data_IF_184923562941
#
_entry.id   IF_184923562941
#
_cell.length_a   1.000
_cell.length_b   1.000
_cell.length_c   1.000
_cell.angle_alpha   90.00
_cell.angle_beta   90.00
_cell.angle_gamma   90.00
#
_symmetry.space_group_name_H-M   'P 1'
#
loop_
_entity.id
_entity.type
_entity.pdbx_description
1 polymer ?
#
# COMPACT_ATOMS: atom_id res chain seq x y z
N UNK A 1 -5.43 35.57 20.61
CA UNK A 1 -4.18 35.47 19.82
C UNK A 1 -3.97 33.70 19.63
N UNK A 2 -4.53 32.75 19.15
CA UNK A 2 -3.96 31.31 19.01
C UNK A 2 -2.57 31.24 17.88
N UNK A 3 -1.75 30.95 19.23
CA UNK A 3 -0.35 31.00 18.48
C UNK A 3 -0.55 29.49 17.83
N UNK A 4 -0.70 28.88 16.85
CA UNK A 4 -0.93 27.90 15.53
C UNK A 4 0.66 27.50 15.76
N UNK A 5 1.11 26.45 16.77
CA UNK A 5 2.46 26.18 16.32
C UNK A 5 2.67 25.58 15.16
N UNK A 6 3.32 25.76 14.40
CA UNK A 6 3.51 25.30 13.02
C UNK A 6 4.31 23.98 13.65
N UNK A 7 3.79 22.52 13.96
CA UNK A 7 4.46 21.28 13.85
C UNK A 7 5.47 21.17 12.52
N UNK A 8 6.57 21.06 12.60
CA UNK A 8 7.15 20.65 11.23
C UNK A 8 6.46 19.31 10.83
N UNK A 9 5.39 19.32 9.86
CA UNK A 9 5.60 18.22 9.36
C UNK A 9 6.44 17.11 9.08
N UNK A 10 6.10 15.87 10.09
CA UNK A 10 7.21 14.87 10.15
C UNK A 10 6.60 13.68 9.77
N UNK A 11 7.67 12.47 8.90
CA UNK A 11 7.07 11.08 9.17
C UNK A 11 6.56 10.66 10.66
N UNK A 12 5.76 9.95 10.55
CA UNK A 12 4.80 9.36 11.79
C UNK A 12 5.95 7.75 12.31
N UNK A 13 6.91 7.50 11.46
CA UNK A 13 8.44 7.00 11.71
C UNK A 13 9.44 8.29 12.01
N UNK A 14 9.79 8.35 13.03
CA UNK A 14 11.07 9.20 14.15
C UNK A 14 12.32 8.70 13.13
N UNK A 15 12.92 7.45 13.25
CA UNK A 15 13.46 6.64 12.79
C UNK A 15 13.72 6.56 11.59
N UNK A 16 12.96 6.92 10.42
CA UNK A 16 12.77 6.75 9.00
C UNK A 16 14.10 7.47 8.33
N UNK A 17 14.43 6.45 7.83
CA UNK A 17 16.00 6.66 6.77
C UNK A 17 15.73 8.27 6.46
N UNK A 18 16.93 8.58 5.87
CA UNK A 18 17.19 9.64 5.13
C UNK A 18 17.00 9.82 4.13
N UNK A 19 16.54 9.34 3.27
CA UNK A 19 16.19 8.93 1.83
C UNK A 19 14.55 9.24 1.91
N UNK A 20 13.80 8.51 3.05
CA UNK A 20 12.25 8.59 3.39
C UNK A 20 11.66 9.84 4.14
N UNK A 21 12.56 10.57 4.99
CA UNK A 21 12.14 12.15 5.21
C UNK A 21 12.28 13.10 4.26
N UNK A 22 13.39 12.71 3.45
CA UNK A 22 13.61 13.23 1.89
C UNK A 22 12.41 13.44 0.93
N UNK A 23 11.79 12.42 1.01
CA UNK A 23 11.01 11.96 0.42
C UNK A 23 9.49 12.55 0.95
N UNK A 24 8.83 12.55 2.25
CA UNK A 24 8.49 13.22 3.06
C UNK A 24 8.35 14.17 2.19
N UNK A 25 9.80 15.02 2.87
CA UNK A 25 9.80 16.48 2.29
C UNK A 25 9.33 17.03 1.12
N UNK A 26 9.72 16.37 0.10
CA UNK A 26 9.29 16.43 -1.35
C UNK A 26 8.12 16.04 -1.56
N UNK A 27 7.11 15.52 -1.08
CA UNK A 27 5.69 15.33 -0.85
C UNK A 27 5.11 16.78 -0.58
N UNK A 28 5.80 17.09 1.02
CA UNK A 28 5.02 18.54 1.66
C UNK A 28 5.37 19.80 0.78
N UNK A 29 6.28 20.08 0.18
CA UNK A 29 7.15 20.74 -0.93
C UNK A 29 5.95 20.44 -1.96
N UNK A 30 5.60 19.57 -2.88
CA UNK A 30 4.29 19.72 -3.72
C UNK A 30 3.18 19.95 -3.07
N UNK A 31 2.79 19.55 -2.09
CA UNK A 31 1.08 20.45 -2.19
C UNK A 31 1.19 21.67 -1.64
N UNK A 32 2.41 22.39 -0.87
CA UNK A 32 2.51 23.61 -1.23
C UNK A 32 2.40 24.78 -2.64
N UNK A 33 2.90 23.61 -3.77
CA UNK A 33 2.52 24.28 -5.12
C UNK A 33 1.01 23.85 -5.47
N UNK A 34 0.18 24.82 -5.24
CA UNK A 34 -1.29 24.54 -5.54
C UNK A 34 -1.47 24.03 -7.09
N UNK A 35 -0.65 24.76 -8.06
CA UNK A 35 -0.83 24.65 -9.16
C UNK A 35 -0.51 23.10 -10.18
N UNK A 36 0.13 22.73 -9.41
CA UNK A 36 0.72 21.37 -9.62
C UNK A 36 0.19 19.86 -9.04
N UNK A 37 -0.28 18.43 -9.44
CA UNK A 37 -0.97 18.06 -9.12
C UNK A 37 0.03 16.19 -9.49
N UNK A 38 0.81 15.57 -9.15
CA UNK A 38 1.00 14.67 -9.53
C UNK A 38 0.36 13.38 -10.03
N UNK A 39 0.42 13.06 -11.13
CA UNK A 39 -0.03 11.85 -12.04
C UNK A 39 0.27 10.33 -11.21
N UNK A 40 -0.25 9.75 -10.64
CA UNK A 40 0.08 8.28 -10.83
C UNK A 40 -0.82 7.44 -11.32
N UNK A 41 -0.61 5.90 -11.82
CA UNK A 41 -0.80 5.08 -12.42
C UNK A 41 -0.91 3.93 -11.81
N UNK A 42 -1.91 2.78 -11.45
CA UNK A 42 -1.66 1.38 -11.05
C UNK A 42 -0.73 0.70 -12.07
N UNK A 43 0.14 -0.63 -11.14
CA UNK A 43 0.64 -0.92 -12.18
C UNK A 43 0.70 -0.10 -13.77
N UNK A 44 1.33 0.35 -13.59
CA UNK A 44 2.00 1.11 -14.67
C UNK A 44 2.87 0.54 -15.97
N UNK A 45 3.82 0.43 -15.52
CA UNK A 45 5.08 -0.56 -16.31
C UNK A 45 4.65 -2.12 -16.39
N UNK A 46 3.30 -2.53 -15.71
CA UNK A 46 3.40 -3.97 -15.57
C UNK A 46 2.04 -4.28 -16.71
N UNK A 47 1.14 -3.46 -16.72
CA UNK A 47 -0.40 -3.39 -17.07
C UNK A 47 -0.55 -2.50 -17.99
N UNK A 48 -0.99 -2.98 -19.22
CA UNK A 48 -1.22 -1.89 -20.51
C UNK A 48 -2.45 -2.42 -21.63
N UNK A 49 -3.10 -1.93 -22.24
CA UNK A 49 -4.22 -1.74 -23.40
C UNK A 49 -4.07 -2.98 -24.38
N UNK A 50 -2.71 -2.48 -25.08
CA UNK A 50 -2.10 -3.49 -26.16
C UNK A 50 -1.02 -4.36 -26.10
N UNK A 51 -1.22 -5.32 -26.37
CA UNK A 51 0.13 -6.16 -26.02
C UNK A 51 1.21 -6.39 -27.49
N UNK A 52 1.71 -5.62 -28.04
CA UNK A 52 2.27 -5.26 -28.94
C UNK A 52 3.25 -4.08 -28.63
N UNK A 53 2.98 -3.03 -27.43
CA UNK A 53 4.39 -1.97 -27.02
C UNK A 53 3.63 -2.77 -25.45
N UNK A 54 5.15 -3.80 -24.87
CA UNK A 54 4.73 -3.98 -23.84
C UNK A 54 4.35 -3.93 -22.36
N UNK A 55 3.19 -4.20 -22.45
CA UNK A 55 3.04 -4.31 -20.58
C UNK A 55 3.12 -5.48 -20.68
N UNK A 56 4.08 -6.44 -19.84
CA UNK A 56 4.49 -7.83 -19.36
C UNK A 56 3.36 -8.56 -19.13
N UNK A 57 2.28 -7.96 -18.57
CA UNK A 57 0.75 -8.84 -18.46
C UNK A 57 -0.26 -8.65 -19.12
N UNK A 58 -1.15 -9.37 -20.01
CA UNK A 58 -2.32 -9.81 -20.58
C UNK A 58 -3.01 -9.55 -19.40
N UNK A 59 -4.06 -9.11 -19.35
CA UNK A 59 -6.00 -8.78 -18.61
C UNK A 59 -6.36 -9.88 -18.93
N UNK A 60 -5.82 -10.97 -17.63
CA UNK A 60 -6.51 -12.22 -17.78
C UNK A 60 -6.56 -12.96 -15.62
N UNK A 61 -5.92 -12.54 -14.82
CA UNK A 61 -5.70 -12.89 -13.22
C UNK A 61 -6.58 -11.77 -12.78
N UNK A 62 -7.02 -12.76 -12.03
CA UNK A 62 -8.44 -11.98 -11.03
C UNK A 62 -7.12 -11.33 -10.01
N UNK A 63 -7.94 -10.05 -9.66
CA UNK A 63 -7.16 -8.97 -9.12
C UNK A 63 -6.70 -9.19 -7.31
N UNK A 64 -6.85 -10.83 -7.21
CA UNK A 64 -6.85 -11.08 -5.56
C UNK A 64 -5.68 -11.09 -4.95
N UNK A 65 -5.40 -10.71 -3.51
CA UNK A 65 -4.67 -11.18 -2.71
C UNK A 65 -2.90 -10.56 -2.46
N UNK A 66 -2.97 -9.76 -3.75
CA UNK A 66 -1.66 -8.92 -3.89
C UNK A 66 -1.20 -7.54 -3.49
N UNK A 67 -0.43 -7.54 -3.04
CA UNK A 67 0.64 -5.92 -2.72
C UNK A 67 0.75 -5.66 -4.65
N UNK A 68 -0.04 -4.02 -4.71
CA UNK A 68 0.09 -3.03 -5.87
C UNK A 68 0.87 -1.74 -5.82
N UNK A 69 1.64 -1.92 -6.72
CA UNK A 69 2.35 -0.54 -6.43
C UNK A 69 1.75 0.90 -7.81
N UNK A 70 1.70 2.02 -7.36
CA UNK A 70 1.23 3.07 -8.14
C UNK A 70 2.77 3.28 -8.40
N UNK A 71 2.85 3.59 -9.85
CA UNK A 71 3.84 4.55 -10.35
C UNK A 71 3.73 5.99 -10.71
N UNK A 72 4.24 7.33 -10.22
CA UNK A 72 4.13 8.63 -10.27
C UNK A 72 4.99 9.10 -11.55
N UNK A 73 4.66 9.25 -12.78
CA UNK A 73 5.29 9.76 -14.07
C UNK A 73 5.06 10.84 -14.49
N UNK A 74 6.68 12.03 -14.66
CA UNK A 74 6.98 12.97 -15.75
C UNK A 74 7.13 12.64 -17.66
N UNK A 75 7.22 11.45 -17.85
CA UNK A 75 7.58 10.80 -18.82
C UNK A 75 7.42 9.47 -19.17
N UNK A 76 7.30 9.29 -20.40
CA UNK A 76 7.13 7.96 -20.91
C UNK A 76 8.83 7.34 -21.43
N UNK A 77 8.07 6.04 -21.42
CA UNK A 77 9.87 5.62 -21.78
C UNK A 77 9.83 5.20 -23.40
N UNK A 78 10.74 5.46 -23.85
CA UNK A 78 10.85 5.56 -25.48
C UNK A 78 11.01 4.30 -25.81
N UNK A 79 10.59 4.14 -27.41
CA UNK A 79 9.65 2.68 -27.61
C UNK A 79 10.96 2.18 -28.76
N UNK A 80 12.25 2.70 -28.91
CA UNK A 80 12.85 2.17 -29.83
C UNK A 80 14.55 1.40 -30.19
N UNK A 81 14.57 0.27 -28.01
CA UNK A 81 15.45 -0.42 -28.51
C UNK A 81 14.75 -2.17 -27.78
N UNK A 82 15.90 -3.15 -28.22
CA UNK A 82 15.39 -4.29 -26.78
C UNK A 82 15.10 -3.37 -25.56
N UNK A 83 13.77 -3.59 -25.30
CA UNK A 83 13.10 -2.20 -24.01
C UNK A 83 13.95 -2.41 -22.74
N UNK A 84 14.64 -1.27 -21.79
CA UNK A 84 14.74 -1.22 -20.86
C UNK A 84 14.06 -2.25 -19.35
N UNK A 85 13.12 -2.25 -19.87
CA UNK A 85 12.25 -3.55 -18.97
C UNK A 85 12.43 -5.48 -19.62
N UNK A 86 12.43 -5.63 -20.62
CA UNK A 86 13.18 -6.81 -21.09
C UNK A 86 12.85 -7.90 -20.39
N UNK A 87 14.21 -7.50 -19.41
CA UNK A 87 14.48 -8.70 -18.44
C UNK A 87 13.55 -9.18 -17.11
N UNK A 88 12.44 -8.53 -17.27
CA UNK A 88 11.30 -8.72 -16.49
C UNK A 88 10.49 -10.09 -17.03
N UNK A 89 10.43 -10.53 -18.40
CA UNK A 89 9.64 -11.60 -18.84
C UNK A 89 10.61 -12.81 -18.07
N UNK A 90 11.80 -13.05 -17.47
CA UNK A 90 12.35 -13.97 -17.06
C UNK A 90 12.22 -13.72 -15.59
N UNK A 91 11.28 -13.17 -14.91
CA UNK A 91 10.55 -13.09 -13.31
C UNK A 91 9.20 -13.54 -13.42
N UNK A 92 9.32 -15.14 -12.89
CA UNK A 92 7.89 -15.48 -12.61
C UNK A 92 7.72 -15.13 -11.37
N UNK A 93 7.91 -15.27 -10.54
CA UNK A 93 7.87 -14.31 -9.68
C UNK A 93 7.09 -13.11 -9.32
N UNK A 94 5.38 -12.85 -8.69
CA UNK A 94 5.01 -11.82 -8.95
C UNK A 94 5.59 -10.63 -7.83
N UNK A 95 6.35 -11.22 -6.64
CA UNK A 95 6.91 -10.24 -5.68
C UNK A 95 8.07 -9.76 -6.15
N UNK A 96 9.34 -10.37 -6.50
CA UNK A 96 10.24 -10.77 -7.39
C UNK A 96 9.86 -9.53 -8.17
N UNK A 97 9.18 -9.48 -9.11
CA UNK A 97 8.87 -8.42 -10.43
C UNK A 97 8.66 -7.19 -10.06
N UNK A 98 7.25 -7.48 -8.97
CA UNK A 98 7.16 -6.14 -8.49
C UNK A 98 8.58 -5.59 -7.92
N UNK A 99 9.04 -6.09 -6.88
CA UNK A 99 10.83 -5.47 -6.52
C UNK A 99 11.34 -4.73 -7.48
N UNK A 100 11.47 -5.59 -8.38
CA UNK A 100 12.50 -5.08 -9.72
C UNK A 100 11.27 -3.87 -10.23
N UNK A 101 10.23 -3.80 -10.50
CA UNK A 101 9.63 -2.84 -11.60
C UNK A 101 9.86 -1.60 -10.26
N UNK A 102 9.35 -1.40 -9.24
CA UNK A 102 9.82 -0.42 -8.51
C UNK A 102 11.11 -0.49 -8.26
N UNK A 103 12.23 -1.51 -8.40
CA UNK A 103 13.26 -0.56 -8.71
C UNK A 103 13.23 0.35 -9.66
N UNK A 104 13.10 -0.34 -10.57
CA UNK A 104 13.68 0.52 -12.26
C UNK A 104 12.59 1.94 -12.13
N UNK A 105 11.60 2.34 -11.46
CA UNK A 105 10.92 3.46 -11.09
C UNK A 105 11.76 4.22 -9.94
N UNK A 106 12.42 3.60 -9.08
CA UNK A 106 12.88 4.29 -8.16
C UNK A 106 14.68 4.84 -9.02
N UNK A 107 15.44 3.79 -9.84
CA UNK A 107 16.22 4.59 -10.46
C UNK A 107 15.98 5.90 -11.33
N UNK A 108 14.48 6.08 -11.80
CA UNK A 108 14.12 7.08 -12.31
C UNK A 108 13.59 8.34 -11.90
N UNK A 109 13.90 8.16 -10.36
CA UNK A 109 13.52 9.36 -9.62
C UNK A 109 11.70 9.07 -9.31
N UNK A 110 11.08 8.02 -9.96
CA UNK A 110 9.54 8.05 -9.75
C UNK A 110 9.65 7.92 -8.49
N UNK A 111 7.98 8.40 -7.59
CA UNK A 111 7.59 8.04 -6.53
C UNK A 111 7.13 6.76 -6.52
N UNK A 112 7.34 6.11 -5.45
CA UNK A 112 6.56 4.61 -5.04
C UNK A 112 5.22 4.32 -3.95
N UNK A 113 4.01 4.01 -4.17
CA UNK A 113 3.06 4.03 -3.42
C UNK A 113 2.64 2.83 -3.17
N UNK A 114 2.34 1.98 -2.75
CA UNK A 114 1.85 0.43 -2.75
C UNK A 114 0.38 0.51 -1.79
N UNK A 115 -0.90 -0.31 -2.15
CA UNK A 115 -1.98 -0.68 -2.04
C UNK A 115 -1.81 -2.10 -1.85
N UNK A 116 -2.93 -2.37 -0.62
CA UNK A 116 -2.24 -4.27 -0.32
C UNK A 116 -4.13 -4.48 -0.47
N UNK A 117 -4.36 -5.50 -0.91
CA UNK A 117 -5.54 -6.43 -1.01
C UNK A 117 -4.94 -7.35 -0.03
N UNK A 118 -5.40 -7.70 0.88
CA UNK A 118 -5.02 -8.86 1.61
C UNK A 118 -6.09 -9.62 1.51
N UNK A 119 -5.87 -10.78 1.55
CA UNK A 119 -7.03 -12.12 1.50
C UNK A 119 -7.19 -11.96 2.98
N UNK A 120 -8.31 -12.42 3.28
CA UNK A 120 -8.99 -12.35 4.72
C UNK A 120 -8.02 -13.01 5.41
N UNK A 121 -7.53 -13.61 6.63
CA UNK A 121 -6.44 -14.29 7.20
C UNK A 121 -7.41 -15.35 7.48
N UNK A 122 -8.37 -14.97 8.09
CA UNK A 122 -9.93 -16.04 8.76
C UNK A 122 -9.83 -17.08 7.92
N UNK A 123 -10.26 -16.64 7.30
CA UNK A 123 -11.06 -17.17 5.44
C UNK A 123 -10.04 -17.55 4.56
N UNK A 124 -8.66 -17.50 4.84
CA UNK A 124 -7.64 -17.62 3.45
C UNK A 124 -8.80 -17.42 1.83
N UNK A 125 -9.44 -16.56 2.19
CA UNK A 125 -10.35 -15.91 1.10
C UNK A 125 -9.92 -15.11 0.21
N UNK A 126 -11.42 -14.56 -0.18
CA UNK A 126 -11.13 -12.59 -1.14
C UNK A 126 -10.69 -12.37 -0.11
N UNK A 127 -9.63 -10.55 -0.46
CA UNK A 127 -10.16 -9.54 0.24
C UNK A 127 -11.54 -9.27 -0.42
N UNK A 128 -11.76 -9.46 -1.21
CA UNK A 128 -13.84 -8.91 -1.20
C UNK A 128 -14.46 -10.12 -0.71
N UNK A 129 -15.91 -9.23 0.11
CA UNK A 129 -16.59 -10.50 0.99
C UNK A 129 -17.55 -10.97 0.13
N UNK A 130 -17.60 -10.39 -1.29
CA UNK A 130 -18.45 -11.55 -2.15
C UNK A 130 -17.69 -12.23 -2.53
N UNK A 131 -16.16 -11.99 -3.02
CA UNK A 131 -15.64 -13.17 -3.92
C UNK A 131 -15.41 -14.23 -2.70
N UNK A 132 -15.40 -14.19 -1.50
CA UNK A 132 -14.87 -15.07 -0.92
C UNK A 132 -16.04 -16.30 -1.06
N UNK A 133 -15.35 -17.40 -1.34
CA UNK A 133 -15.59 -18.96 -1.63
C UNK A 133 -15.52 -19.72 -0.33
N UNK A 134 -14.43 -19.54 -0.18
CA UNK A 134 -14.49 -20.25 1.47
C UNK A 134 -14.45 -21.47 2.48
N UNK A 135 -16.36 -20.57 1.73
CA UNK A 135 -17.54 -20.84 3.25
C UNK A 135 -17.41 -21.14 4.88
N UNK A 136 -16.54 -20.03 5.08
CA UNK A 136 -16.09 -19.71 6.33
C UNK A 136 -16.71 -17.86 6.71
N UNK A 137 -17.07 -18.20 8.46
CA UNK A 137 -17.58 -17.11 9.06
C UNK A 137 -16.55 -16.04 9.07
N UNK A 138 -16.69 -14.87 8.42
CA UNK A 138 -15.63 -13.67 7.99
C UNK A 138 -16.07 -12.38 9.22
N UNK A 139 -16.92 -12.58 10.09
CA UNK A 139 -17.73 -11.70 10.97
C UNK A 139 -16.50 -11.79 12.19
N UNK A 140 -16.52 -9.99 12.35
CA UNK A 140 -15.38 -10.03 13.37
C UNK A 140 -13.69 -10.30 12.81
N UNK A 141 -13.41 -10.51 11.54
CA UNK A 141 -12.33 -11.11 11.09
C UNK A 141 -11.06 -9.87 11.85
N UNK A 142 -11.13 -8.99 11.93
CA UNK A 142 -10.27 -7.74 12.95
C UNK A 142 -10.12 -8.51 14.02
N UNK A 143 -10.99 -8.73 15.14
CA UNK A 143 -10.88 -8.98 16.26
C UNK A 143 -9.92 -10.66 16.17
N UNK A 144 -10.33 -11.24 15.16
CA UNK A 144 -9.83 -12.66 15.33
C UNK A 144 -8.18 -12.41 15.02
N UNK A 145 -7.75 -11.58 13.94
CA UNK A 145 -6.10 -11.27 13.71
C UNK A 145 -5.10 -10.60 14.99
N UNK A 146 -6.41 -9.66 15.57
CA UNK A 146 -5.87 -8.89 16.59
C UNK A 146 -4.99 -9.74 17.90
N UNK A 147 -4.90 -8.99 18.87
CA UNK A 147 -4.71 -9.32 20.21
C UNK A 147 -5.55 -10.33 20.81
N UNK A 148 -5.25 -11.51 21.70
CA UNK A 148 -6.22 -12.70 21.94
C UNK A 148 -7.06 -13.12 20.78
N UNK A 149 -7.05 -12.83 19.33
CA UNK A 149 -7.79 -13.38 18.77
C UNK A 149 -6.58 -14.87 17.77
N UNK A 150 -7.72 -15.81 17.73
CA UNK A 150 -7.01 -17.13 17.24
C UNK A 150 -6.24 -17.14 16.54
N UNK A 151 -6.35 -16.13 14.89
CA UNK A 151 -5.43 -16.02 14.04
C UNK A 151 -4.59 -14.90 13.91
N UNK A 152 -4.35 -14.53 15.56
CA UNK A 152 -3.17 -13.77 15.59
C UNK A 152 -1.69 -13.84 14.91
N UNK A 153 -1.62 -15.20 15.40
CA UNK A 153 -0.26 -15.33 14.72
C UNK A 153 0.48 -15.51 13.18
N UNK A 154 -0.88 -15.96 12.81
CA UNK A 154 -0.69 -16.37 11.69
C UNK A 154 -0.92 -14.63 10.68
N UNK A 155 -1.67 -13.45 11.19
CA UNK A 155 -1.42 -12.66 10.74
C UNK A 155 -0.27 -11.94 10.95
N UNK A 156 0.63 -12.11 11.49
CA UNK A 156 1.90 -11.62 12.19
C UNK A 156 3.01 -11.75 11.07
N UNK A 157 2.64 -13.39 10.46
CA UNK A 157 3.63 -13.97 9.40
C UNK A 157 3.70 -13.37 8.35
N UNK A 158 2.17 -12.89 7.65
CA UNK A 158 1.50 -12.21 6.68
C UNK A 158 1.86 -10.79 6.75
N UNK A 159 2.24 -9.95 7.89
CA UNK A 159 2.80 -8.82 8.27
C UNK A 159 4.33 -8.93 7.93
N UNK A 160 4.82 -10.48 8.49
CA UNK A 160 6.28 -10.34 8.05
C UNK A 160 6.77 -10.31 6.37
N UNK A 161 5.60 -11.18 5.89
CA UNK A 161 5.84 -11.17 4.28
C UNK A 161 6.31 -10.13 3.78
N UNK A 162 4.64 -8.67 3.92
CA UNK A 162 5.05 -7.22 3.76
C UNK A 162 6.63 -6.69 4.45
N UNK A 163 7.43 -6.87 5.33
CA UNK A 163 8.26 -6.60 5.53
C UNK A 163 9.87 -7.21 5.23
N UNK A 164 9.84 -8.24 4.63
CA UNK A 164 10.73 -9.00 3.69
C UNK A 164 10.29 -8.40 2.62
N UNK A 165 9.44 -7.81 1.91
CA UNK A 165 9.30 -7.15 0.69
C UNK A 165 9.81 -5.81 0.39
N UNK A 166 9.43 -5.25 1.66
CA UNK A 166 9.48 -3.46 1.49
C UNK A 166 11.20 -3.63 2.17
N UNK A 167 11.65 -4.28 2.66
CA UNK A 167 13.43 -4.54 2.97
C UNK A 167 14.21 -4.93 2.04
N UNK A 168 13.22 -5.97 0.94
CA UNK A 168 14.20 -6.28 -0.22
C UNK A 168 14.16 -4.74 -0.93
N UNK A 169 13.60 -3.43 -1.10
CA UNK A 169 13.62 -2.50 -1.89
C UNK A 169 14.70 -1.44 -1.57
N UNK A 170 15.57 -2.20 -2.39
CA UNK A 170 17.00 -1.40 -2.54
C UNK A 170 16.91 -1.12 -3.81
N UNK A 171 17.59 0.17 -4.28
CA UNK A 171 17.83 1.10 -5.37
C UNK A 171 18.90 0.23 -5.84
N UNK A 172 19.33 0.70 -6.98
CA UNK A 172 20.99 0.88 -7.86
C UNK A 172 22.21 1.06 -7.18
N UNK A 173 21.65 1.93 -5.97
CA UNK A 173 23.42 2.40 -5.13
C UNK A 173 23.34 2.35 -3.93
N UNK A 174 22.34 0.98 -3.53
CA UNK A 174 22.29 0.32 -2.21
C UNK A 174 21.95 1.11 -1.19
N UNK A 175 21.06 1.79 -1.31
CA UNK A 175 19.60 2.73 -0.32
C UNK A 175 18.35 2.07 -0.36
N UNK A 176 17.98 1.83 0.47
CA UNK A 176 16.62 1.50 0.72
C UNK A 176 15.30 2.37 0.29
N UNK A 177 15.13 2.03 -0.61
CA UNK A 177 14.16 2.95 -1.73
C UNK A 177 12.17 2.98 -1.05
N UNK A 178 11.81 4.91 -0.40
CA UNK A 178 10.71 4.86 0.30
C UNK A 178 9.80 4.40 -0.66
N UNK A 179 8.50 4.36 0.36
CA UNK A 179 7.09 3.66 -0.23
C UNK A 179 6.14 4.82 0.20
N UNK A 180 4.94 5.13 0.21
CA UNK A 180 4.05 4.87 0.82
C UNK A 180 3.61 3.31 0.72
N UNK A 181 3.37 3.05 2.01
CA UNK A 181 2.08 1.78 2.49
C UNK A 181 0.72 2.05 2.63
N UNK A 182 -0.22 2.10 2.01
CA UNK A 182 -1.81 2.19 1.80
C UNK A 182 -2.48 1.06 2.21
N UNK A 183 -2.09 0.46 3.37
CA UNK A 183 -3.36 -0.75 3.68
C UNK A 183 -4.74 -0.42 4.17
N UNK A 184 -5.31 -1.15 3.76
CA UNK A 184 -7.11 -1.29 4.17
C UNK A 184 -7.95 -0.10 3.93
N UNK A 185 -7.36 0.10 2.41
CA UNK A 185 -8.32 1.67 2.03
C UNK A 185 -10.13 0.92 1.77
N UNK A 186 -10.46 2.27 1.69
CA UNK A 186 -11.97 2.36 1.60
C UNK A 186 -12.27 1.15 2.81
N UNK A 187 -12.39 1.20 3.96
CA UNK A 187 -12.81 0.78 5.79
C UNK A 187 -13.92 1.26 5.29
N UNK A 188 -14.77 2.87 5.00
CA UNK A 188 -15.79 2.75 5.33
C UNK A 188 -17.01 2.41 3.82
N UNK A 189 -16.45 1.70 3.33
CA UNK A 189 -17.18 0.38 2.72
C UNK A 189 -16.92 -0.85 3.00
N UNK A 190 -18.28 -1.77 2.08
CA UNK A 190 -18.70 -2.93 2.71
C UNK A 190 -18.15 -3.79 1.65
N UNK A 191 -17.36 -3.69 0.90
CA UNK A 191 -16.71 -5.13 -0.26
C UNK A 191 -15.41 -5.58 0.36
N UNK A 192 -14.88 -4.63 1.18
CA UNK A 192 -13.73 -5.48 2.05
C UNK A 192 -13.78 -6.56 3.30
N UNK A 193 -13.10 -7.21 3.70
CA UNK A 193 -13.28 -7.93 4.97
C UNK A 193 -12.69 -7.32 6.22
N UNK A 194 -11.75 -5.84 5.52
CA UNK A 194 -11.40 -4.88 6.74
C UNK A 194 -12.72 -3.82 6.89
N UNK A 195 -13.72 -4.04 5.91
CA UNK A 195 -14.91 -2.64 6.04
C UNK A 195 -15.64 -2.98 7.19
N UNK A 196 -16.64 -1.95 7.53
CA UNK A 196 -17.58 -1.94 8.05
C UNK A 196 -18.83 -2.11 7.52
N UNK A 197 -19.28 -3.28 7.46
CA UNK A 197 -20.50 -3.13 6.62
C UNK A 197 -21.07 -4.25 7.90
N UNK A 198 -22.24 -5.18 8.10
CA UNK A 198 -23.89 -6.09 8.29
C UNK A 198 -23.00 -7.57 8.21
N UNK A 199 -21.68 -7.22 6.89
CA UNK A 199 -21.15 -8.79 6.76
C UNK A 199 -20.13 -8.88 7.28
N UNK A 200 -19.28 -8.00 8.05
CA UNK A 200 -18.23 -8.01 8.13
C UNK A 200 -18.72 -7.88 9.72
N UNK A 201 -19.31 -7.16 10.25
CA UNK A 201 -19.40 -6.73 11.97
C UNK A 201 -18.80 -6.45 12.33
N UNK A 202 -17.39 -5.55 11.90
CA UNK A 202 -16.66 -4.65 12.11
C UNK A 202 -16.99 -3.42 12.85
N UNK A 203 -16.64 -2.79 13.37
CA UNK A 203 -16.81 -1.28 13.67
C UNK A 203 -14.98 -0.39 13.45
N UNK A 204 -15.67 1.06 13.83
CA UNK A 204 -14.55 1.73 13.56
C UNK A 204 -13.85 1.80 14.35
N UNK A 205 -13.49 1.32 15.35
CA UNK A 205 -12.54 1.25 16.38
C UNK A 205 -11.79 -0.28 16.44
N UNK A 206 -12.19 -1.16 15.78
CA UNK A 206 -11.34 -2.35 15.39
C UNK A 206 -10.81 -1.77 14.03
N UNK A 207 -11.32 -1.02 13.17
CA UNK A 207 -10.21 -0.39 12.22
C UNK A 207 -9.32 0.40 12.32
N UNK A 208 -9.43 0.91 13.61
CA UNK A 208 -8.27 1.63 14.07
C UNK A 208 -7.07 1.09 14.66
N UNK A 209 -7.61 0.41 15.40
CA UNK A 209 -6.64 -0.94 16.26
C UNK A 209 -5.91 -1.49 15.12
N UNK A 210 -6.85 -2.20 13.93
CA UNK A 210 -6.26 -2.67 13.18
C UNK A 210 -5.04 -2.34 12.32
N UNK A 211 -5.21 -0.70 11.98
CA UNK A 211 -4.39 0.18 11.57
C UNK A 211 -3.31 0.28 12.59
N UNK A 212 -3.43 1.04 14.01
CA UNK A 212 -2.67 1.38 14.38
C UNK A 212 -1.51 0.21 15.04
N UNK A 213 -2.10 -1.25 14.92
CA UNK A 213 -1.35 -2.55 15.19
C UNK A 213 -0.35 -2.92 13.85
N UNK A 214 -0.92 -2.49 12.91
CA UNK A 214 -0.08 -3.15 11.35
C UNK A 214 1.07 -1.60 11.73
N UNK A 215 1.54 -0.32 11.47
CA UNK A 215 2.24 0.53 11.81
C UNK A 215 3.00 0.10 12.70
N UNK A 216 2.31 0.10 14.18
CA UNK A 216 3.40 -0.49 15.16
C UNK A 216 4.13 -1.59 14.95
N UNK A 217 3.65 -2.82 14.36
CA UNK A 217 4.83 -3.77 14.05
C UNK A 217 5.34 -3.61 12.75
N UNK A 218 5.24 -3.04 11.74
CA UNK A 218 6.05 -2.82 10.80
C UNK A 218 7.56 -1.72 11.66
N UNK A 219 6.86 -0.58 12.19
CA UNK A 219 7.91 0.33 12.05
C UNK A 219 8.54 0.07 13.40
N UNK A 220 7.92 -0.38 14.77
CA UNK A 220 8.50 -0.74 16.14
C UNK A 220 8.97 -1.64 16.25
N UNK A 221 8.61 -3.12 15.87
CA UNK A 221 8.67 -4.45 16.02
C UNK A 221 9.30 -5.16 15.11
N UNK A 222 9.31 -4.94 14.33
CA UNK A 222 9.93 -5.25 12.81
C UNK A 222 11.03 -4.23 11.99
N UNK A 223 11.01 -3.05 12.86
CA UNK A 223 11.68 -1.96 12.35
C UNK A 223 11.88 -1.63 10.83
N UNK A 224 11.20 -1.67 10.56
CA UNK A 224 11.09 -1.22 8.82
C UNK A 224 11.11 0.29 8.64
N UNK A 225 12.06 1.02 8.16
CA UNK A 225 12.03 2.80 8.18
C UNK A 225 12.14 3.25 6.85
N UNK A 226 11.50 2.70 5.61
CA UNK A 226 11.24 3.18 4.47
C UNK A 226 9.94 3.09 4.11
N UNK A 227 8.89 3.41 5.18
CA UNK A 227 7.48 3.53 4.78
C UNK A 227 7.24 5.07 5.23
N UNK A 228 6.52 5.28 4.47
CA UNK A 228 5.04 6.37 4.95
C UNK A 228 3.92 5.75 4.68
N UNK A 229 3.14 5.89 5.92
CA UNK A 229 1.82 5.77 5.74
C UNK A 229 0.82 6.21 5.14
N UNK A 230 -0.54 5.96 4.90
CA UNK A 230 -1.36 6.02 4.07
C UNK A 230 -2.76 5.72 4.87
N UNK A 231 -3.54 6.70 4.90
CA UNK A 231 -4.97 6.34 5.61
C UNK A 231 -5.89 7.01 3.89
N UNK A 232 -6.77 6.21 3.53
CA UNK A 232 -7.94 6.50 2.58
C UNK A 232 -9.14 5.99 2.47
N UNK A 233 -10.00 6.56 3.10
CA UNK A 233 -11.34 5.87 3.24
C UNK A 233 -12.02 6.63 1.85
N UNK A 234 -13.55 5.59 1.68
CA UNK A 234 -13.87 5.44 0.39
C UNK A 234 -14.82 7.48 0.36
N UNK A 235 -14.50 7.81 -0.74
CA UNK A 235 -16.03 8.92 -0.93
C UNK A 235 -17.59 8.86 -0.82
N UNK A 236 -18.19 9.78 -0.60
CA UNK A 236 -18.39 11.11 -0.09
C UNK A 236 -17.99 11.27 1.45
N UNK A 237 -17.93 12.58 2.12
CA UNK A 237 -17.71 13.32 3.15
C UNK A 237 -18.65 13.92 3.04
N UNK A 238 -18.85 14.72 3.90
CA UNK A 238 -19.98 16.21 3.97
C UNK A 238 -19.43 16.56 5.06
N UNK A 239 -18.49 16.24 6.28
CA UNK A 239 -18.08 17.15 7.25
C UNK A 239 -16.82 16.01 7.40
N UNK A 240 -15.70 16.53 7.89
CA UNK A 240 -14.82 16.01 8.45
C UNK A 240 -14.60 15.58 9.64
N UNK A 241 -15.94 15.03 10.59
CA UNK A 241 -16.34 14.26 11.62
C UNK A 241 -16.56 12.62 10.91
N UNK A 242 -17.31 12.87 9.82
CA UNK A 242 -17.27 11.41 8.78
C UNK A 242 -16.24 11.04 8.67
N UNK A 243 -15.47 11.69 7.67
CA UNK A 243 -13.82 11.74 7.39
C UNK A 243 -13.18 10.87 8.71
N UNK A 244 -13.28 11.40 9.83
CA UNK A 244 -12.46 11.31 10.80
C UNK A 244 -13.13 9.99 11.88
N UNK A 245 -13.91 9.55 11.20
CA UNK A 245 -14.39 8.40 11.99
C UNK A 245 -13.84 6.91 12.50
N UNK A 246 -12.77 6.78 10.95
CA UNK A 246 -12.21 6.24 10.98
C UNK A 246 -10.66 6.39 11.16
N UNK A 247 -10.54 7.59 11.31
CA UNK A 247 -8.92 7.94 11.44
C UNK A 247 -8.08 6.98 12.29
N UNK A 248 -7.02 6.49 12.01
CA UNK A 248 -6.79 5.43 13.20
C UNK A 248 -5.01 6.84 13.93
#
# INVERSE_FOLDING_TARGET
MLIVSFSTAAPVDHNATAETKLFFNQLMNITHNTGKILFGHQQDTMMGAYGYNYPYWKLGSPHDGGIQGWLFQPGQVDSNSEDELSDIKSITDDRKRSAYLIKKASDRGLLITIAWHLSNPVSDGSPWVNNDKSGKDIRHSIRRILANGGVHSKFKRILDGVVDFIKSLIDSHGSTIPVIFRPYHEMNGGWFWWGTSSKTENTPDDFKQLFQFTVHYLRDIRQVHNILFAYSPDKPFNTADEYLTFYP
#
